data_IF_836701991561
#
_entry.id   IF_836701991561
#
_cell.length_a   1.000
_cell.length_b   1.000
_cell.length_c   1.000
_cell.angle_alpha   90.00
_cell.angle_beta   90.00
_cell.angle_gamma   90.00
#
_symmetry.space_group_name_H-M   'P 1'
#
loop_
_entity.id
_entity.type
_entity.pdbx_description
1 polymer ?
#
# COMPACT_ATOMS: atom_id res chain seq x y z
N UNK A 1 -4.47 14.77 1.11
CA UNK A 1 -5.84 14.98 0.76
C UNK A 1 -6.63 13.71 0.61
N UNK A 2 -8.06 13.98 1.20
CA UNK A 2 -8.61 12.44 1.14
C UNK A 2 -9.27 11.94 -0.30
N UNK A 3 -8.61 10.69 -0.36
CA UNK A 3 -9.42 10.28 -1.85
C UNK A 3 -11.00 10.40 -2.05
N UNK A 4 -11.33 10.59 -3.16
CA UNK A 4 -12.66 9.61 -3.70
C UNK A 4 -13.15 8.51 -3.48
N UNK A 5 -14.07 8.34 -2.84
CA UNK A 5 -14.64 6.37 -2.09
C UNK A 5 -14.41 5.42 -3.35
N UNK A 6 -14.62 5.87 -4.03
CA UNK A 6 -14.54 4.93 -5.22
C UNK A 6 -12.63 4.39 -5.85
N UNK A 7 -12.05 5.75 -5.60
CA UNK A 7 -10.57 5.21 -5.68
C UNK A 7 -10.40 4.86 -4.75
N UNK A 8 -10.69 5.22 -3.13
CA UNK A 8 -10.04 3.92 -2.12
C UNK A 8 -10.13 2.94 -2.65
N UNK A 9 -11.26 2.24 -2.92
CA UNK A 9 -11.97 0.86 -3.12
C UNK A 9 -11.14 0.46 -4.26
N UNK A 10 -10.62 0.90 -5.29
CA UNK A 10 -9.90 0.32 -6.47
C UNK A 10 -8.77 0.18 -6.02
N UNK A 11 -8.09 1.15 -5.19
CA UNK A 11 -6.54 0.64 -4.50
C UNK A 11 -6.36 -0.01 -3.42
N UNK A 12 -7.54 -0.33 -2.87
CA UNK A 12 -7.80 -1.44 -1.63
C UNK A 12 -7.53 -2.58 -2.28
N UNK A 13 -8.72 -2.63 -3.37
CA UNK A 13 -9.05 -4.29 -4.18
C UNK A 13 -8.00 -4.29 -4.92
N UNK A 14 -7.02 -3.79 -5.33
CA UNK A 14 -5.65 -4.22 -5.91
C UNK A 14 -4.47 -4.28 -4.37
N UNK A 15 -4.30 -3.58 -3.58
CA UNK A 15 -3.56 -3.62 -3.12
C UNK A 15 -3.55 -4.90 -1.77
N UNK A 16 -4.98 -4.98 -1.26
CA UNK A 16 -5.01 -5.87 -0.17
C UNK A 16 -5.10 -7.42 -0.44
N UNK A 17 -4.95 -8.25 -2.00
CA UNK A 17 -4.68 -9.20 -2.44
C UNK A 17 -3.30 -9.59 -2.29
N UNK A 18 -2.36 -8.55 -2.39
CA UNK A 18 -1.01 -8.19 -2.70
C UNK A 18 -0.14 -8.48 -1.02
N UNK A 19 -1.13 -7.49 -0.61
CA UNK A 19 -0.26 -7.94 1.20
C UNK A 19 -0.95 -9.17 1.57
N UNK A 20 -1.84 -9.40 1.62
CA UNK A 20 -2.31 -11.35 2.25
C UNK A 20 -1.34 -12.38 1.50
N UNK A 21 -1.02 -12.41 0.27
CA UNK A 21 -0.14 -12.82 -0.69
C UNK A 21 1.28 -12.97 -0.03
N UNK A 22 1.78 -11.52 0.95
CA UNK A 22 2.58 -11.67 1.53
C UNK A 22 2.72 -12.22 3.05
N UNK A 23 1.59 -11.88 3.13
CA UNK A 23 1.42 -12.43 5.02
C UNK A 23 -0.46 -12.37 4.90
N UNK A 24 -0.94 -13.47 5.58
CA UNK A 24 -2.40 -13.12 5.24
C UNK A 24 -2.55 -12.73 6.75
N UNK A 25 -2.47 -12.14 7.10
CA UNK A 25 -2.91 -11.14 8.89
C UNK A 25 -2.41 -10.05 8.65
N UNK A 26 -1.75 -9.39 7.36
CA UNK A 26 -1.45 -8.12 7.15
C UNK A 26 -3.18 -7.59 6.42
N UNK A 27 -3.60 -6.58 7.40
CA UNK A 27 -4.97 -5.77 6.63
C UNK A 27 -4.34 -4.77 6.30
N UNK A 28 -5.24 -4.02 5.38
CA UNK A 28 -5.58 -2.50 4.78
C UNK A 28 -6.30 -1.95 5.38
N UNK A 29 -6.10 -0.83 6.29
CA UNK A 29 -6.01 0.58 6.94
C UNK A 29 -7.02 1.44 6.37
N UNK A 30 -5.75 2.36 5.85
CA UNK A 30 -6.21 3.26 5.14
C UNK A 30 -5.26 4.03 3.95
N UNK A 31 -5.63 4.31 3.08
CA UNK A 31 -5.35 4.99 1.79
C UNK A 31 -5.26 6.21 1.80
N UNK A 32 -4.26 7.34 1.78
CA UNK A 32 -4.00 9.29 1.38
C UNK A 32 -3.21 9.08 0.28
N UNK A 33 -3.58 10.23 -0.20
CA UNK A 33 -2.78 10.56 -0.71
C UNK A 33 -1.70 12.27 -0.11
N UNK A 34 -0.71 12.96 -0.67
CA UNK A 34 -0.14 13.89 -0.11
C UNK A 34 -0.74 15.15 -0.50
N UNK A 35 -0.43 16.22 -0.32
CA UNK A 35 -0.90 17.26 -0.56
C UNK A 35 -0.58 17.91 -2.04
N UNK A 36 0.79 17.75 -2.70
CA UNK A 36 1.26 17.26 -3.79
C UNK A 36 0.88 16.57 -4.72
N UNK A 37 -0.34 15.48 -4.49
CA UNK A 37 -0.61 14.50 -4.99
C UNK A 37 0.45 13.45 -5.78
N UNK A 38 1.65 13.36 -5.30
CA UNK A 38 2.99 12.43 -5.70
C UNK A 38 3.30 11.44 -5.04
N UNK A 39 2.56 11.38 -4.31
CA UNK A 39 3.02 10.26 -3.61
C UNK A 39 1.38 9.38 -2.78
N UNK A 40 1.24 8.28 -2.84
CA UNK A 40 0.52 7.60 -2.06
C UNK A 40 0.43 6.60 -1.53
N UNK A 41 0.00 7.07 0.13
CA UNK A 41 0.64 6.54 1.35
C UNK A 41 -0.47 5.13 1.52
N UNK A 42 0.01 4.15 2.01
CA UNK A 42 -1.14 3.10 2.15
C UNK A 42 -0.77 2.21 3.51
N UNK A 43 -1.50 2.65 4.48
CA UNK A 43 -1.60 2.23 5.72
C UNK A 43 -2.10 0.92 5.94
N UNK A 44 -0.99 -0.24 5.96
CA UNK A 44 -1.19 -1.57 5.92
C UNK A 44 -0.80 -1.97 7.94
N UNK A 45 -1.61 -3.01 8.43
CA UNK A 45 -1.39 -3.19 10.03
C UNK A 45 -1.33 -4.54 10.04
N UNK A 46 0.03 -5.38 10.80
CA UNK A 46 0.56 -6.73 11.43
C UNK A 46 0.23 -6.58 13.09
N UNK A 47 -0.71 -7.63 13.37
CA UNK A 47 -1.01 -7.34 14.46
C UNK A 47 -1.17 -5.77 15.01
N UNK A 48 -0.38 -5.04 15.87
CA UNK A 48 -0.70 -4.18 16.49
C UNK A 48 0.01 -3.30 15.94
N UNK A 49 0.96 -3.59 14.93
CA UNK A 49 2.03 -2.27 14.12
C UNK A 49 1.37 -2.07 13.15
N UNK A 50 1.30 -0.70 12.58
CA UNK A 50 0.99 0.24 11.69
C UNK A 50 2.43 -0.03 10.83
N UNK A 51 2.10 0.01 9.48
CA UNK A 51 3.44 -0.05 8.49
C UNK A 51 2.66 1.10 7.51
N UNK A 52 3.26 1.87 7.03
CA UNK A 52 3.49 2.61 5.89
C UNK A 52 3.96 2.58 4.48
N UNK A 53 3.55 1.95 4.01
CA UNK A 53 3.93 1.53 2.38
C UNK A 53 3.59 3.07 1.43
N UNK A 54 4.62 3.91 0.54
CA UNK A 54 4.42 4.89 -0.25
C UNK A 54 4.98 4.25 -1.74
N UNK A 55 4.39 4.84 -2.18
CA UNK A 55 4.18 4.51 -3.90
C UNK A 55 4.54 5.73 -4.45
N UNK A 56 5.06 6.74 -5.78
CA UNK A 56 4.60 7.62 -6.89
C UNK A 56 3.37 7.20 -7.25
N UNK A 57 2.34 8.36 -7.01
CA UNK A 57 0.94 7.86 -7.63
C UNK A 57 1.25 7.91 -9.10
N UNK A 58 1.71 8.46 -9.50
CA UNK A 58 1.77 7.94 -11.01
C UNK A 58 2.42 6.58 -11.77
N UNK A 59 3.41 6.36 -10.92
CA UNK A 59 3.58 4.86 -11.05
C UNK A 59 2.75 3.53 -10.59
N UNK A 60 2.47 3.94 -9.35
CA UNK A 60 1.37 3.52 -8.80
C UNK A 60 -0.01 2.83 -9.64
N UNK A 61 -0.30 3.88 -10.19
CA UNK A 61 -1.78 3.88 -11.61
C UNK A 61 -1.02 3.01 -12.66
N UNK A 62 -0.05 3.36 -12.99
CA UNK A 62 0.78 2.83 -14.46
C UNK A 62 1.60 1.30 -14.61
N UNK A 63 1.98 1.17 -13.22
CA UNK A 63 3.14 -0.28 -12.94
C UNK A 63 1.86 -1.63 -13.20
N UNK A 64 2.24 -2.29 -13.60
CA UNK A 64 1.73 -3.45 -13.56
C UNK A 64 1.64 -4.02 -12.50
N UNK A 65 0.60 -5.37 -12.44
CA UNK A 65 0.94 -5.80 -10.65
C UNK A 65 1.86 -6.84 -10.27
N UNK A 66 2.65 -7.14 -11.39
CA UNK A 66 3.59 -7.72 -10.85
C UNK A 66 4.72 -7.30 -10.35
N UNK A 67 5.20 -5.99 -10.65
CA UNK A 67 6.24 -5.32 -10.59
C UNK A 67 5.55 -4.08 -9.00
N UNK A 68 4.24 -3.76 -8.95
CA UNK A 68 3.97 -3.87 -7.98
C UNK A 68 3.66 -4.68 -6.69
N UNK A 69 3.76 -5.84 -6.84
CA UNK A 69 3.82 -6.80 -5.69
C UNK A 69 5.46 -6.91 -5.09
N UNK A 70 6.43 -6.76 -6.03
CA UNK A 70 7.86 -6.58 -5.76
C UNK A 70 8.28 -5.12 -4.96
N UNK A 71 7.81 -4.34 -5.64
CA UNK A 71 7.22 -2.77 -4.59
C UNK A 71 7.41 -3.30 -3.46
N UNK A 72 5.83 -3.83 -2.90
CA UNK A 72 5.23 -3.84 -1.73
C UNK A 72 5.96 -5.05 -0.83
N UNK A 73 6.43 -5.71 -1.55
CA UNK A 73 7.23 -6.76 -0.28
C UNK A 73 8.38 -6.14 -0.19
N UNK A 74 9.09 -5.73 -1.05
CA UNK A 74 10.15 -4.90 -0.59
C UNK A 74 10.52 -3.88 0.51
N UNK A 75 9.44 -3.39 0.69
CA UNK A 75 9.03 -2.63 1.65
C UNK A 75 8.97 -2.64 2.72
N UNK A 76 7.72 -3.62 2.70
CA UNK A 76 7.82 -4.85 3.87
C UNK A 76 8.82 -5.37 4.28
N UNK A 77 9.69 -6.16 3.86
CA UNK A 77 10.50 -6.73 4.15
C UNK A 77 11.61 -5.72 5.02
N UNK A 78 11.78 -4.78 4.10
CA UNK A 78 12.76 -3.31 5.16
C UNK A 78 12.03 -2.55 6.59
N UNK A 79 10.73 -3.11 6.37
CA UNK A 79 10.20 -2.71 7.69
C UNK A 79 9.63 -3.60 8.80
N UNK A 80 9.60 -4.74 8.60
CA UNK A 80 9.72 -5.97 9.73
C UNK A 80 10.90 -6.21 9.80
N UNK A 81 11.84 -6.25 9.09
CA UNK A 81 13.70 -6.49 9.64
C UNK A 81 13.68 -5.02 10.43
N UNK A 82 13.43 -4.34 10.49
CA UNK A 82 13.57 -2.95 11.52
C UNK A 82 12.78 -2.85 12.61
N UNK A 83 11.65 -3.85 12.51
CA UNK A 83 11.10 -4.26 13.92
C UNK A 83 11.56 -4.41 14.70
#
# INVERSE_FOLDING_TARGET
MLLGAERRTRIRQRIEPILKEYNQELAFIAVFVDSTREFLGVVAQLEERPLLLKFRWVDFISTPDSQLREEVFSQLDRKLEKA
#
